data_IF_162525817157
#
_entry.id   IF_162525817157
#
_cell.length_a   1.000
_cell.length_b   1.000
_cell.length_c   1.000
_cell.angle_alpha   90.00
_cell.angle_beta   90.00
_cell.angle_gamma   90.00
#
_symmetry.space_group_name_H-M   'P 1'
#
loop_
_entity.id
_entity.type
_entity.pdbx_description
1 polymer ?
#
# COMPACT_ATOMS: atom_id res chain seq x y z
N UNK A 1 -20.23 5.48 42.20
CA UNK A 1 -20.80 6.77 42.14
C UNK A 1 -21.62 6.83 40.78
N UNK A 2 -23.02 7.06 40.92
CA UNK A 2 -24.41 7.65 39.79
C UNK A 2 -23.47 8.03 38.96
N UNK A 3 -23.91 7.83 37.38
CA UNK A 3 -23.64 7.93 36.54
C UNK A 3 -24.70 9.10 36.55
N UNK A 4 -24.50 10.53 35.85
CA UNK A 4 -25.73 11.44 35.69
C UNK A 4 -25.45 11.09 34.18
N UNK A 5 -26.85 11.49 33.38
CA UNK A 5 -27.23 11.14 32.23
C UNK A 5 -26.39 12.18 31.23
N UNK A 6 -25.67 13.05 31.47
CA UNK A 6 -24.48 13.71 31.29
C UNK A 6 -23.20 13.03 31.08
N UNK A 7 -22.81 12.33 31.93
CA UNK A 7 -21.86 11.56 32.02
C UNK A 7 -21.85 10.27 31.42
N UNK A 8 -22.89 9.63 30.93
CA UNK A 8 -22.72 8.63 30.34
C UNK A 8 -23.23 8.70 28.83
N UNK A 9 -23.54 9.97 28.55
CA UNK A 9 -23.46 10.65 27.28
C UNK A 9 -22.17 10.74 26.87
N UNK A 10 -21.33 11.79 27.67
CA UNK A 10 -19.79 11.81 27.28
C UNK A 10 -19.13 10.74 26.92
N UNK A 11 -18.88 9.57 28.48
CA UNK A 11 -18.37 8.17 28.01
C UNK A 11 -19.01 7.81 26.67
N UNK A 12 -20.33 7.42 26.28
CA UNK A 12 -20.24 7.15 24.98
C UNK A 12 -20.05 7.69 23.98
N UNK A 13 -19.80 9.02 23.93
CA UNK A 13 -19.30 9.94 22.55
C UNK A 13 -18.10 9.79 22.97
N UNK A 14 -16.99 9.45 23.80
CA UNK A 14 -15.56 9.45 24.17
C UNK A 14 -15.04 8.13 23.24
N UNK A 15 -15.50 6.98 23.62
CA UNK A 15 -15.62 5.38 23.22
C UNK A 15 -15.96 5.27 21.84
N UNK A 16 -16.72 5.65 21.45
CA UNK A 16 -16.97 5.58 20.09
C UNK A 16 -16.05 6.37 18.94
N UNK A 17 -15.59 7.95 19.42
CA UNK A 17 -14.52 8.59 18.82
C UNK A 17 -12.79 7.37 18.58
N UNK A 18 -12.94 6.91 20.24
CA UNK A 18 -11.21 5.82 20.24
C UNK A 18 -11.61 4.87 19.63
N UNK A 19 -12.70 4.34 19.45
CA UNK A 19 -12.96 3.18 18.72
C UNK A 19 -12.85 3.49 16.90
N UNK A 20 -13.38 4.24 16.68
CA UNK A 20 -13.48 4.75 15.19
C UNK A 20 -12.01 5.38 14.96
N UNK A 21 -11.14 6.23 15.91
CA UNK A 21 -9.82 6.63 15.32
C UNK A 21 -8.54 5.03 15.52
N UNK A 22 -9.01 4.51 16.35
CA UNK A 22 -8.08 3.55 16.45
C UNK A 22 -8.04 2.03 14.94
N UNK A 23 -9.43 1.69 14.82
CA UNK A 23 -9.56 1.05 13.43
C UNK A 23 -9.30 2.17 12.47
N UNK A 24 -9.22 3.18 12.03
CA UNK A 24 -8.96 4.12 10.75
C UNK A 24 -6.76 4.58 11.10
N UNK A 25 -6.44 4.64 12.18
CA UNK A 25 -5.11 4.60 12.14
C UNK A 25 -4.61 3.69 12.57
N UNK A 26 -4.47 2.59 12.60
CA UNK A 26 -4.32 0.78 12.16
C UNK A 26 -4.55 -0.08 10.48
N UNK A 27 -5.73 0.73 9.79
CA UNK A 27 -5.21 0.68 8.40
C UNK A 27 -4.78 1.58 7.78
N UNK A 28 -4.83 2.95 8.37
CA UNK A 28 -3.97 3.75 7.45
C UNK A 28 -2.26 3.31 8.17
N UNK A 29 -1.99 2.79 9.32
CA UNK A 29 -0.88 2.41 9.47
C UNK A 29 -0.21 0.94 8.81
N UNK A 30 -1.31 0.09 7.98
CA UNK A 30 -0.72 -1.37 7.85
C UNK A 30 -0.68 -0.78 6.03
N UNK A 31 -1.46 0.41 5.32
CA UNK A 31 -1.50 1.01 4.12
C UNK A 31 -0.15 1.69 3.85
N UNK A 32 0.30 2.43 4.50
CA UNK A 32 1.73 3.10 4.92
C UNK A 32 3.10 2.33 4.70
N UNK A 33 2.79 1.22 5.41
CA UNK A 33 3.55 -0.34 5.54
C UNK A 33 3.66 -0.78 4.10
N UNK A 34 2.51 -1.06 3.74
CA UNK A 34 2.37 -1.86 2.45
C UNK A 34 3.10 -0.70 1.16
N UNK A 35 2.93 0.25 1.30
CA UNK A 35 3.71 1.49 0.44
C UNK A 35 5.23 1.39 0.69
N UNK A 36 5.47 1.47 1.75
CA UNK A 36 7.18 1.47 1.82
C UNK A 36 8.01 0.44 1.90
N UNK A 37 6.80 -0.80 1.82
CA UNK A 37 7.26 -2.59 1.29
C UNK A 37 7.21 -2.03 -0.23
N UNK A 38 6.29 -1.64 -0.73
CA UNK A 38 6.68 -1.54 -2.21
C UNK A 38 7.83 -0.59 -2.65
N UNK A 39 7.97 0.30 -2.14
CA UNK A 39 9.12 0.89 -2.35
C UNK A 39 10.83 0.68 -1.91
N UNK A 40 10.66 -0.05 -0.81
CA UNK A 40 11.83 -0.78 -0.87
C UNK A 40 12.15 -2.02 -1.90
N UNK A 41 10.87 -2.87 -2.09
CA UNK A 41 11.44 -3.49 -3.47
C UNK A 41 11.65 -2.80 -4.56
N UNK A 42 11.15 -2.06 -5.08
CA UNK A 42 11.53 -0.83 -6.30
C UNK A 42 13.03 -0.25 -5.71
N UNK A 43 13.60 -0.19 -4.90
CA UNK A 43 14.85 0.08 -4.99
C UNK A 43 15.68 -1.18 -5.21
N UNK A 44 15.63 -2.34 -4.30
CA UNK A 44 16.52 -3.34 -4.65
C UNK A 44 16.49 -3.90 -6.12
N UNK A 45 15.05 -3.51 -7.04
CA UNK A 45 15.09 -3.66 -8.31
C UNK A 45 15.74 -2.74 -8.90
N UNK A 46 15.58 -1.41 -9.00
CA UNK A 46 16.37 -0.67 -9.56
C UNK A 46 18.40 -0.88 -9.52
N UNK A 47 18.46 -1.48 -8.63
CA UNK A 47 20.20 -1.85 -8.57
C UNK A 47 20.37 -3.13 -9.36
N UNK A 48 19.47 -4.05 -9.09
CA UNK A 48 20.16 -5.63 -10.02
C UNK A 48 20.29 -4.84 -11.37
N UNK A 49 19.50 -4.42 -12.14
CA UNK A 49 20.06 -4.52 -14.04
C UNK A 49 21.10 -3.13 -13.95
N UNK A 50 21.12 -2.77 -12.49
CA UNK A 50 22.12 -1.05 -12.93
C UNK A 50 23.48 -1.58 -12.88
N UNK A 51 23.63 -2.65 -12.60
CA UNK A 51 25.49 -2.82 -12.54
C UNK A 51 25.68 -3.00 -13.35
N UNK A 52 24.91 -3.90 -14.66
CA UNK A 52 25.51 -4.35 -15.90
C UNK A 52 25.35 -3.65 -17.65
N UNK A 53 24.07 -2.02 -17.23
CA UNK A 53 24.21 -0.97 -17.71
C UNK A 53 22.72 -1.53 -19.18
N UNK A 54 23.48 -2.78 -19.92
CA UNK A 54 22.50 -3.05 -21.01
C UNK A 54 21.57 -3.90 -20.85
N UNK A 55 20.91 -4.23 -19.58
CA UNK A 55 19.89 -4.83 -19.13
C UNK A 55 18.64 -4.15 -19.02
N UNK A 56 18.23 -2.76 -18.98
CA UNK A 56 17.73 -1.99 -18.44
C UNK A 56 15.79 -2.51 -19.25
N UNK A 57 16.01 -2.23 -20.61
CA UNK A 57 14.72 -2.44 -21.49
C UNK A 57 14.37 -4.12 -21.01
N UNK A 58 15.32 -4.74 -20.89
CA UNK A 58 14.53 -6.20 -20.23
C UNK A 58 13.96 -6.20 -19.29
N UNK A 59 14.84 -5.81 -18.10
CA UNK A 59 14.39 -5.43 -16.78
C UNK A 59 12.71 -4.87 -16.86
N UNK A 60 12.70 -3.52 -17.53
CA UNK A 60 11.37 -2.85 -17.88
C UNK A 60 10.34 -3.94 -18.36
N UNK A 61 10.51 -4.17 -19.09
CA UNK A 61 9.72 -5.23 -20.24
C UNK A 61 8.58 -6.17 -18.85
N UNK A 62 9.92 -7.08 -18.05
CA UNK A 62 9.84 -8.09 -16.71
C UNK A 62 8.54 -7.38 -15.67
N UNK A 63 8.94 -5.75 -15.89
CA UNK A 63 8.52 -5.53 -14.20
C UNK A 63 6.55 -4.70 -15.06
N UNK A 64 6.97 -4.34 -16.40
CA UNK A 64 5.34 -3.94 -16.83
C UNK A 64 4.68 -5.40 -17.00
N UNK A 65 5.29 -6.38 -17.19
CA UNK A 65 4.82 -7.45 -17.75
C UNK A 65 3.75 -8.09 -16.69
N UNK A 66 4.61 -8.06 -15.32
CA UNK A 66 3.89 -8.58 -13.96
C UNK A 66 3.13 -7.54 -13.17
N UNK A 67 3.62 -6.64 -13.34
CA UNK A 67 2.20 -5.15 -13.41
C UNK A 67 1.16 -5.23 -13.84
N UNK A 68 0.69 -5.73 -15.05
CA UNK A 68 -0.21 -5.73 -15.74
C UNK A 68 -1.12 -7.22 -14.99
N UNK A 69 -0.15 -8.53 -14.97
CA UNK A 69 -1.02 -9.13 -14.41
C UNK A 69 -1.04 -9.40 -13.32
N UNK A 70 -0.62 -8.85 -12.20
CA UNK A 70 -1.51 -8.12 -10.93
C UNK A 70 -2.41 -7.67 -10.81
N UNK A 71 -2.53 -6.54 -12.00
CA UNK A 71 -3.46 -5.86 -12.26
C UNK A 71 -5.04 -6.61 -12.80
N UNK A 72 -4.33 -7.36 -13.68
CA UNK A 72 -5.69 -8.28 -13.95
C UNK A 72 -6.20 -9.05 -13.02
N UNK A 73 -5.23 -9.62 -11.71
CA UNK A 73 -5.29 -10.59 -10.89
C UNK A 73 -6.60 -9.92 -9.53
N UNK A 74 -6.13 -8.33 -9.65
CA UNK A 74 -7.05 -7.49 -8.86
C UNK A 74 -8.21 -7.30 -9.41
N UNK A 75 -8.21 -7.14 -10.65
CA UNK A 75 -9.43 -6.73 -11.22
C UNK A 75 -10.95 -7.93 -11.12
N UNK A 76 -10.24 -9.15 -10.92
CA UNK A 76 -10.75 -10.68 -11.02
C UNK A 76 -11.67 -11.06 -9.56
N UNK A 77 -10.54 -10.39 -8.50
CA UNK A 77 -10.59 -10.65 -7.49
C UNK A 77 -12.00 -9.52 -6.68
N UNK A 78 -12.10 -8.51 -7.10
CA UNK A 78 -12.61 -7.30 -6.75
C UNK A 78 -14.30 -7.27 -6.75
N UNK A 79 -14.48 -8.51 -7.89
CA UNK A 79 -15.83 -9.09 -7.46
C UNK A 79 -16.13 -9.89 -6.32
N UNK A 80 -15.72 -10.74 -6.39
CA UNK A 80 -14.76 -11.75 -4.49
C UNK A 80 -15.22 -10.99 -3.41
N UNK A 81 -15.39 -12.41 -2.60
CA UNK A 81 -15.58 -11.95 -0.85
C UNK A 81 -14.79 -10.62 -0.32
N UNK A 82 -15.48 -9.93 0.37
CA UNK A 82 -14.98 -8.86 1.52
C UNK A 82 -13.62 -8.97 2.19
N UNK A 83 -13.07 -10.22 2.39
CA UNK A 83 -11.69 -10.35 2.80
C UNK A 83 -10.85 -10.09 1.70
N UNK A 84 -11.04 -10.75 0.59
CA UNK A 84 -9.78 -10.97 -0.29
C UNK A 84 -10.01 -9.21 -0.74
N UNK A 85 -10.89 -8.87 -0.66
CA UNK A 85 -10.96 -7.07 -1.09
C UNK A 85 -9.87 -6.32 -0.54
N UNK A 86 -9.87 -6.72 0.75
CA UNK A 86 -9.21 -5.97 2.06
C UNK A 86 -7.84 -6.53 1.79
N UNK A 87 -7.30 -7.72 1.24
CA UNK A 87 -6.27 -8.28 0.60
C UNK A 87 -5.58 -7.29 -0.46
N UNK A 88 -6.44 -7.61 -1.70
CA UNK A 88 -6.62 -7.04 -3.10
C UNK A 88 -6.14 -5.20 -2.68
N UNK A 89 -6.84 -4.53 -1.77
CA UNK A 89 -5.98 -2.95 -1.53
C UNK A 89 -4.89 -2.94 -0.77
N UNK A 90 -4.77 -3.72 0.09
CA UNK A 90 -2.72 -3.72 0.59
C UNK A 90 -1.94 -4.15 -0.06
N UNK A 91 -2.25 -5.21 -1.23
CA UNK A 91 -1.61 -5.19 -2.49
C UNK A 91 -1.11 -4.23 -3.36
N UNK A 92 -2.74 -3.50 -3.59
CA UNK A 92 -2.55 -1.80 -4.36
C UNK A 92 -2.05 -1.03 -3.90
N UNK A 93 -1.78 -0.97 -2.65
CA UNK A 93 -0.49 -0.28 -1.90
C UNK A 93 0.62 -0.23 -2.04
N UNK A 94 1.06 -1.84 -2.47
CA UNK A 94 2.77 -2.18 -2.46
C UNK A 94 3.19 -1.88 -4.10
N UNK A 95 1.93 -1.98 -5.04
CA UNK A 95 1.93 -1.48 -6.62
C UNK A 95 2.33 -0.19 -6.66
N UNK A 96 1.26 1.02 -5.66
CA UNK A 96 1.76 2.33 -5.78
C UNK A 96 3.47 2.94 -5.41
N UNK A 97 3.30 1.44 -4.02
CA UNK A 97 5.29 2.23 -3.91
C UNK A 97 5.95 1.34 -4.93
N UNK A 98 5.98 0.84 -5.38
CA UNK A 98 7.08 -0.10 -6.47
C UNK A 98 6.74 1.20 -7.62
N UNK A 99 6.01 1.50 -8.20
CA UNK A 99 6.20 3.02 -9.14
C UNK A 99 6.69 3.76 -8.88
N UNK A 100 6.25 4.29 -7.68
CA UNK A 100 7.07 5.44 -7.14
C UNK A 100 8.55 5.81 -6.60
N UNK A 101 8.89 4.34 -6.03
CA UNK A 101 10.34 4.07 -5.85
C UNK A 101 10.76 4.09 -7.27
N UNK A 102 10.47 3.72 -8.66
CA UNK A 102 11.43 3.37 -9.46
C UNK A 102 11.38 4.53 -10.24
N UNK A 103 10.40 5.62 -10.11
CA UNK A 103 10.08 7.00 -10.52
C UNK A 103 11.49 7.83 -10.29
N UNK A 104 11.09 7.54 -8.57
CA UNK A 104 12.00 8.80 -8.01
C UNK A 104 13.33 8.61 -8.26
N UNK A 105 13.77 7.15 -8.32
CA UNK A 105 15.44 6.21 -8.79
C UNK A 105 15.83 6.78 -9.69
N UNK A 106 14.57 6.94 -11.14
CA UNK A 106 14.47 7.44 -12.44
C UNK A 106 15.23 8.99 -12.41
N UNK A 107 14.18 9.72 -11.78
CA UNK A 107 14.34 11.55 -11.59
C UNK A 107 15.67 11.42 -10.46
N UNK A 108 16.31 10.60 -9.93
CA UNK A 108 17.85 10.91 -9.36
C UNK A 108 18.68 10.22 -10.63
N UNK A 109 19.06 9.57 -11.04
CA UNK A 109 19.85 9.59 -12.17
C UNK A 109 19.62 10.11 -13.64
N UNK A 110 18.41 11.06 -13.74
CA UNK A 110 17.84 11.40 -14.99
C UNK A 110 18.62 13.02 -14.95
N UNK A 111 19.34 13.57 -14.14
CA UNK A 111 20.03 14.80 -14.11
C UNK A 111 21.51 15.06 -14.35
#
# INVERSE_FOLDING_TARGET
>A
MRKTYLSAFVDHFLTRINDALHVRISVLSLSVLCMLLGFFISTTLSTIPGQTGDWGIVAASIIVTGYERISKQIYYYNQANNYLRTIMYNINNVKIGIIYGLFVDAFKLGS
#
